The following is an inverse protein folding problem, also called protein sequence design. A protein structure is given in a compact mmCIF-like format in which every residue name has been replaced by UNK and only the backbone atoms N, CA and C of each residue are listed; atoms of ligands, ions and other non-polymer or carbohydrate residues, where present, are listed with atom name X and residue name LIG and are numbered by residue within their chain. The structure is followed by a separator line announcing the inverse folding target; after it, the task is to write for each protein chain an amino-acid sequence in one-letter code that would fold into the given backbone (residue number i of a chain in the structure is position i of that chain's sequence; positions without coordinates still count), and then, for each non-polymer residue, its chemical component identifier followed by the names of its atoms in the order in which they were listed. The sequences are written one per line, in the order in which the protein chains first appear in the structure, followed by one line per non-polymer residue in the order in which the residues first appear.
data_IF_206900305021
#
_entry.id   IF_206900305021
#
_cell.length_a   1.000
_cell.length_b   1.000
_cell.length_c   1.000
_cell.angle_alpha   90.00
_cell.angle_beta   90.00
_cell.angle_gamma   90.00
#
_symmetry.space_group_name_H-M   'P 1'
#
loop_
_entity.id
_entity.type
_entity.pdbx_description
1 polymer ?
#
# COMPACT_ATOMS: atom_id res chain seq x y z
N UNK A 1 21.52 -9.59 -7.10
CA UNK A 1 21.44 -8.70 -6.73
C UNK A 1 20.18 -8.86 -6.51
N UNK A 2 19.92 -8.59 -4.82
CA UNK A 2 18.96 -8.73 -4.02
C UNK A 2 17.39 -8.01 -4.06
N UNK A 3 16.93 -8.63 -5.03
CA UNK A 3 15.22 -8.10 -5.47
C UNK A 3 14.71 -7.84 -4.44
N UNK A 4 15.37 -5.74 -3.98
CA UNK A 4 14.52 -4.90 -3.73
C UNK A 4 13.27 -4.16 -4.13
N UNK A 5 12.67 -5.62 -4.75
CA UNK A 5 11.79 -4.77 -5.76
C UNK A 5 10.28 -3.99 -5.51
N UNK A 6 10.54 -4.46 -4.26
CA UNK A 6 8.98 -3.72 -3.22
C UNK A 6 9.19 -2.34 -2.24
N UNK A 7 10.39 -2.21 -1.91
CA UNK A 7 11.23 -0.75 -1.59
C UNK A 7 10.88 0.48 -1.95
N UNK A 8 10.03 0.93 -1.35
CA UNK A 8 9.96 2.58 -2.35
C UNK A 8 10.21 3.55 -1.16
N UNK A 9 10.77 4.89 -2.12
CA UNK A 9 11.62 5.49 -1.70
C UNK A 9 10.23 7.22 -1.54
N UNK A 10 9.12 7.90 -0.58
CA UNK A 10 8.69 8.50 -0.87
C UNK A 10 9.18 9.63 -0.29
N UNK A 11 9.17 11.19 -1.15
CA UNK A 11 9.64 11.79 -0.39
C UNK A 11 8.42 13.37 -0.22
N UNK A 12 7.98 13.26 0.63
CA UNK A 12 7.03 14.47 1.54
C UNK A 12 7.39 15.44 1.21
N UNK A 13 6.18 16.49 1.48
CA UNK A 13 6.42 18.12 1.30
C UNK A 13 7.36 19.15 2.06
N UNK A 14 7.69 18.31 2.62
CA UNK A 14 8.88 18.94 3.89
C UNK A 14 10.24 18.32 3.35
N UNK A 15 10.19 17.56 1.93
CA UNK A 15 11.38 17.07 1.70
C UNK A 15 12.21 15.70 2.24
N UNK A 16 11.76 15.63 3.73
CA UNK A 16 11.43 14.25 4.42
C UNK A 16 11.90 12.87 3.43
N UNK A 17 12.57 12.01 3.41
CA UNK A 17 12.47 10.95 2.56
C UNK A 17 12.38 9.83 3.44
N UNK A 18 11.42 8.83 3.33
CA UNK A 18 10.50 7.85 3.99
C UNK A 18 10.96 6.48 3.32
N UNK A 19 11.32 5.75 3.68
CA UNK A 19 11.73 4.23 2.61
C UNK A 19 10.12 3.43 3.13
N UNK A 20 9.55 3.00 2.34
CA UNK A 20 8.18 2.23 3.14
C UNK A 20 8.13 0.47 1.41
N UNK A 21 7.64 -0.48 1.85
CA UNK A 21 7.50 -1.55 1.98
C UNK A 21 6.60 -2.03 1.37
N UNK A 22 5.89 -1.73 -0.07
CA UNK A 22 4.91 -2.19 -0.87
C UNK A 22 4.30 -3.85 -0.05
N UNK A 23 3.22 -3.78 0.18
CA UNK A 23 3.19 -5.07 0.55
C UNK A 23 2.01 -5.87 -0.07
N UNK A 24 1.19 -4.88 -1.03
CA UNK A 24 0.11 -5.16 -1.73
C UNK A 24 -0.38 -4.20 -2.68
N UNK A 25 -1.10 -4.49 -3.61
CA UNK A 25 -1.66 -3.46 -4.87
C UNK A 25 -3.27 -4.22 -4.56
N UNK A 26 -4.04 -3.27 -4.59
CA UNK A 26 -5.83 -3.41 -4.19
C UNK A 26 -6.46 -2.53 -5.64
N UNK A 27 -7.40 -2.92 -6.01
CA UNK A 27 -8.50 -2.48 -7.22
C UNK A 27 -9.53 -2.26 -6.58
N UNK A 28 -9.99 -0.81 -6.58
CA UNK A 28 -11.27 -0.61 -5.96
C UNK A 28 -11.75 0.49 -6.55
N UNK A 29 -12.84 -0.12 -7.02
CA UNK A 29 -13.50 1.05 -7.94
C UNK A 29 -13.15 1.57 -9.22
N UNK A 30 -12.13 0.77 -9.72
CA UNK A 30 -11.28 1.18 -10.79
C UNK A 30 -9.99 1.97 -11.02
N UNK A 31 -9.78 2.71 -9.67
CA UNK A 31 -8.59 2.72 -9.03
C UNK A 31 -7.82 1.98 -8.37
N UNK A 32 -6.53 2.50 -8.86
CA UNK A 32 -5.60 1.24 -8.11
C UNK A 32 -4.71 1.98 -6.66
N UNK A 33 -4.57 1.48 -5.85
CA UNK A 33 -4.10 1.25 -4.03
C UNK A 33 -3.11 0.94 -3.80
N UNK A 34 -1.78 1.28 -3.25
CA UNK A 34 -0.81 0.66 -3.35
C UNK A 34 -0.88 0.48 -1.02
N UNK A 35 -0.36 -0.57 -0.68
CA UNK A 35 -0.27 -1.06 0.64
C UNK A 35 0.63 -0.79 1.09
N UNK A 36 1.13 0.26 2.15
CA UNK A 36 3.18 0.36 1.97
C UNK A 36 2.80 0.21 3.48
N UNK A 37 4.18 -0.01 4.03
CA UNK A 37 4.11 -0.31 5.14
C UNK A 37 5.45 0.54 5.91
N UNK A 38 5.92 1.50 6.50
CA UNK A 38 7.23 2.37 6.67
C UNK A 38 8.05 1.87 7.79
N UNK A 39 9.30 1.72 6.76
CA UNK A 39 10.52 0.91 7.22
C UNK A 39 11.27 1.72 8.41
N UNK A 40 11.17 3.09 8.32
CA UNK A 40 11.94 4.20 9.27
C UNK A 40 11.24 4.07 10.74
N UNK A 41 10.09 3.54 10.43
CA UNK A 41 9.37 3.77 12.17
C UNK A 41 9.04 2.78 12.67
N UNK A 42 10.39 2.10 13.31
CA UNK A 42 9.91 0.40 13.74
C UNK A 42 8.69 0.39 15.17
N UNK A 43 8.38 1.57 15.48
CA UNK A 43 6.90 1.70 16.28
C UNK A 43 5.59 1.72 15.28
N UNK A 44 5.79 2.07 14.31
CA UNK A 44 4.65 2.10 13.53
C UNK A 44 4.54 0.66 13.06
N UNK A 45 3.45 0.07 13.64
CA UNK A 45 2.37 -1.55 12.88
C UNK A 45 1.91 -0.90 12.06
N UNK A 46 1.52 0.71 11.60
CA UNK A 46 0.25 0.57 10.93
C UNK A 46 0.57 0.99 9.60
N UNK A 47 0.29 0.15 8.69
CA UNK A 47 0.18 0.15 6.77
C UNK A 47 -0.61 1.14 6.63
N UNK A 48 -0.15 2.10 5.65
CA UNK A 48 -0.73 3.24 4.77
C UNK A 48 -1.22 3.25 3.35
N UNK A 49 -2.92 3.21 3.06
CA UNK A 49 -3.41 2.88 1.70
C UNK A 49 -2.79 4.49 0.97
N UNK A 50 -2.06 4.37 -0.38
CA UNK A 50 -1.76 5.60 -1.18
C UNK A 50 -2.61 4.81 -2.71
N UNK A 51 -3.11 6.01 -3.15
CA UNK A 51 -3.58 5.65 -4.27
C UNK A 51 -2.52 6.37 -5.59
N UNK A 52 -2.86 5.25 -6.69
CA UNK A 52 -2.32 5.58 -7.74
C UNK A 52 -3.05 6.38 -8.56
N UNK A 53 -2.20 7.64 -9.19
CA UNK A 53 -2.57 8.75 -9.79
C UNK A 53 -2.01 8.58 -10.96
N UNK A 54 -1.53 9.78 -12.09
CA UNK A 54 -1.05 9.80 -13.21
C UNK A 54 -1.18 11.53 -13.03
N UNK A 55 0.35 12.11 -13.00
CA UNK A 55 0.78 13.56 -13.45
C UNK A 55 0.21 14.18 -14.42
N UNK A 56 0.44 15.03 -15.03
CA UNK A 56 0.34 16.28 -16.07
C UNK A 56 1.34 15.44 -16.40
N UNK A 57 2.21 15.04 -16.79
CA UNK A 57 3.41 14.68 -17.62
C UNK A 57 3.18 13.13 -17.84
N UNK A 58 1.86 12.22 -17.37
CA UNK A 58 1.71 10.76 -17.51
C UNK A 58 2.42 9.59 -16.43
N UNK A 59 3.32 10.37 -15.30
CA UNK A 59 3.60 9.34 -14.27
C UNK A 59 3.10 9.28 -13.17
N UNK A 60 3.33 8.02 -13.00
CA UNK A 60 2.38 7.21 -11.78
C UNK A 60 2.86 8.47 -10.46
N UNK A 61 2.09 8.73 -9.89
CA UNK A 61 1.96 9.06 -8.29
C UNK A 61 1.17 9.30 -7.65
N UNK A 62 2.10 8.46 -5.98
CA UNK A 62 1.30 8.28 -5.02
C UNK A 62 0.67 8.87 -4.72
N UNK A 63 -0.46 8.93 -4.10
CA UNK A 63 -1.84 10.36 -3.83
C UNK A 63 -2.31 9.92 -2.30
N UNK A 64 -2.16 10.45 -1.17
CA UNK A 64 -3.00 10.38 0.07
C UNK A 64 -4.46 10.10 -0.33
N UNK A 65 -5.38 9.17 0.46
CA UNK A 65 -7.12 8.79 0.12
C UNK A 65 -7.42 10.59 0.87
N UNK A 66 -7.95 11.04 0.56
CA UNK A 66 -8.93 12.50 0.59
C UNK A 66 -10.38 12.14 1.14
N UNK A 67 -11.10 11.09 -0.06
CA UNK A 67 -12.47 10.92 1.00
C UNK A 67 -12.55 9.65 2.00
N UNK A 68 -13.15 9.84 2.65
CA UNK A 68 -13.13 8.64 3.84
C UNK A 68 -14.02 7.37 3.08
N UNK A 69 -14.98 7.49 2.29
CA UNK A 69 -15.66 6.57 2.03
C UNK A 69 -15.08 5.71 0.98
N UNK A 70 -13.53 6.28 0.13
CA UNK A 70 -12.87 5.76 -0.96
C UNK A 70 -11.98 4.81 0.37
N UNK A 71 -11.28 5.59 1.38
CA UNK A 71 -10.50 4.88 2.20
C UNK A 71 -11.65 3.59 2.83
N UNK A 72 -12.36 3.95 3.64
CA UNK A 72 -13.20 2.68 3.90
C UNK A 72 -13.28 1.41 3.11
N UNK A 73 -13.57 1.52 1.89
CA UNK A 73 -13.42 0.43 0.79
C UNK A 73 -12.28 0.04 0.63
N UNK A 74 -11.21 0.79 0.79
CA UNK A 74 -9.55 0.58 0.61
C UNK A 74 -9.15 -0.75 1.93
N UNK A 75 -9.77 0.05 2.94
CA UNK A 75 -9.18 -0.69 4.15
C UNK A 75 -10.15 -2.41 4.56
N UNK A 76 -11.43 -2.23 3.70
CA UNK A 76 -12.12 -3.44 3.80
C UNK A 76 -11.52 -4.21 2.54
N UNK A 77 -11.06 -3.87 1.46
CA UNK A 77 -10.31 -4.78 1.04
C UNK A 77 -9.21 -5.35 1.33
N UNK A 78 -8.98 -4.43 2.13
CA UNK A 78 -7.17 -4.99 2.40
C UNK A 78 -7.02 -5.77 3.76
N UNK A 79 -8.31 -5.93 4.70
CA UNK A 79 -8.48 -6.82 5.69
C UNK A 79 -9.14 -8.18 4.51
N UNK A 80 -9.77 -7.74 4.25
CA UNK A 80 -10.36 -9.20 3.28
C UNK A 80 -8.88 -10.23 2.27
N UNK A 81 -7.88 -9.07 2.04
CA UNK A 81 -6.80 -10.17 1.66
C UNK A 81 -6.28 -10.77 2.60
N UNK A 82 -6.09 -9.82 3.73
CA UNK A 82 -5.49 -10.47 4.58
C UNK A 82 -6.46 -11.18 5.35
N UNK A 83 -7.29 -11.43 5.31
CA UNK A 83 -7.94 -12.71 5.73
C UNK A 83 -7.21 -13.59 4.53
N UNK A 84 -8.35 -13.37 3.33
CA UNK A 84 -7.33 -14.75 2.23
C UNK A 84 -6.12 -15.05 2.27
N UNK A 85 -5.00 -13.81 2.76
CA UNK A 85 -3.69 -14.09 2.68
C UNK A 85 -3.34 -15.29 4.20
N UNK A 86 -3.85 -15.22 5.04
CA UNK A 86 -3.75 -15.77 6.21
C UNK A 86 -4.26 -17.32 6.41
N UNK A 87 -5.40 -16.98 5.49
CA UNK A 87 -6.41 -18.50 4.99
C UNK A 87 -5.49 -19.60 4.35
N UNK A 88 -4.64 -19.07 3.33
CA UNK A 88 -4.09 -19.81 2.53
C UNK A 88 -2.45 -20.69 2.88
N UNK A 89 -2.59 -20.82 4.32
CA UNK A 89 -1.60 -21.52 5.57
C UNK A 89 -2.74 -22.80 5.82
N UNK A 90 -3.58 -23.02 5.71
CA UNK A 90 -4.25 -24.00 6.33
C UNK A 90 -4.64 -25.03 5.08
N UNK A 91 -4.86 -24.73 4.44
CA UNK A 91 -4.85 -25.67 3.40
C UNK A 91 -3.74 -27.33 2.92
N UNK A 92 -2.68 -27.14 3.76
CA UNK A 92 -1.59 -28.24 3.70
C UNK A 92 -1.80 -29.79 4.25
N UNK A 93 -2.65 -30.03 5.01
CA UNK A 93 -2.91 -30.95 5.53
C UNK A 93 -4.00 -31.84 5.26
N UNK A 94 -3.81 -32.35 4.69
CA UNK A 94 -5.01 -33.70 4.40
C UNK A 94 -3.64 -35.16 4.14
#
# INVERSE_FOLDING_TARGET
MEEMDNVVVLKDENGVETEFEIITDLEVDGNVYYILYPLDDEESEEAVAMKVDVDEEGNEILSEIEDDEEFEKVASAYEKWLETADEEEFEDEE
#
